data_IF_586845472452
#
_entry.id   IF_586845472452
#
_cell.length_a   1.000
_cell.length_b   1.000
_cell.length_c   1.000
_cell.angle_alpha   90.00
_cell.angle_beta   90.00
_cell.angle_gamma   90.00
#
_symmetry.space_group_name_H-M   'P 1'
#
loop_
_entity.id
_entity.type
_entity.pdbx_description
1 polymer ?
#
# COMPACT_ATOMS: atom_id res chain seq x y z
N UNK A 1 -0.70 -15.07 6.48
CA UNK A 1 -1.27 -13.95 6.48
C UNK A 1 -0.07 -13.13 5.66
N UNK A 2 -0.76 -12.75 3.90
CA UNK A 2 0.27 -11.74 3.04
C UNK A 2 0.42 -10.40 2.88
N UNK A 3 1.28 -9.64 4.02
CA UNK A 3 1.31 -8.45 4.94
C UNK A 3 1.24 -7.79 3.16
N UNK A 4 1.65 -8.23 2.00
CA UNK A 4 2.09 -7.24 1.31
C UNK A 4 1.01 -6.82 0.28
N UNK A 5 0.16 -8.32 -0.21
CA UNK A 5 -1.02 -8.58 -0.58
C UNK A 5 -2.02 -7.65 -0.83
N UNK A 6 -2.14 -7.76 1.15
CA UNK A 6 -3.27 -7.41 1.78
C UNK A 6 -3.14 -5.81 1.61
N UNK A 7 -1.65 -5.59 1.14
CA UNK A 7 -1.78 -3.63 1.59
C UNK A 7 -1.91 -3.37 0.34
N UNK A 8 -1.47 -4.02 -0.67
CA UNK A 8 -1.45 -3.32 -2.15
C UNK A 8 -2.59 -3.38 -2.38
N UNK A 9 -3.72 -4.06 -2.09
CA UNK A 9 -4.76 -4.76 -2.40
C UNK A 9 -5.90 -3.12 -1.67
N UNK A 10 -5.12 -3.36 -0.67
CA UNK A 10 -6.12 -1.98 0.60
C UNK A 10 -5.79 -0.39 -0.39
N UNK A 11 -4.44 -0.55 -1.10
CA UNK A 11 -4.42 0.42 -1.38
C UNK A 11 -4.79 0.88 -3.15
N UNK A 12 -4.99 0.32 -3.91
CA UNK A 12 -5.71 -0.20 -4.89
C UNK A 12 -7.50 0.41 -4.75
N UNK A 13 -7.67 -0.24 -3.57
CA UNK A 13 -9.82 -0.20 -3.87
C UNK A 13 -9.77 1.13 -2.78
N UNK A 14 -8.84 1.84 -2.38
CA UNK A 14 -9.20 2.88 -1.44
C UNK A 14 -8.86 4.10 -3.12
N UNK A 15 -7.55 4.28 -4.13
CA UNK A 15 -8.06 4.74 -5.02
C UNK A 15 -8.99 4.42 -5.74
N UNK A 16 -9.42 3.29 -6.27
CA UNK A 16 -10.57 3.20 -7.07
C UNK A 16 -11.67 4.19 -6.38
N UNK A 17 -12.34 4.81 -5.16
CA UNK A 17 -12.81 5.11 -4.19
C UNK A 17 -12.79 6.67 -4.51
N UNK A 18 -11.93 7.25 -4.77
CA UNK A 18 -11.08 8.24 -4.43
C UNK A 18 -11.04 8.80 -3.36
N UNK A 19 -10.69 8.10 -2.31
CA UNK A 19 -10.13 8.44 -0.98
C UNK A 19 -8.67 8.77 -0.86
N UNK A 20 -8.63 9.77 -0.55
CA UNK A 20 -7.12 10.27 -0.64
C UNK A 20 -5.88 9.81 0.33
N UNK A 21 -6.17 8.91 1.26
CA UNK A 21 -5.27 8.04 2.15
C UNK A 21 -5.94 6.82 2.51
N UNK A 22 -5.58 5.97 3.14
CA UNK A 22 -5.71 4.81 3.67
C UNK A 22 -4.58 4.25 5.16
N UNK A 23 -5.18 3.37 5.27
CA UNK A 23 -4.82 2.82 6.55
C UNK A 23 -4.08 1.30 6.28
N UNK A 24 -3.62 0.71 6.30
CA UNK A 24 -2.43 -0.96 6.49
C UNK A 24 -2.06 -1.15 7.61
N UNK A 25 -2.95 -2.49 8.03
CA UNK A 25 -2.13 -3.15 9.04
C UNK A 25 -2.51 -4.51 9.22
N UNK A 26 -1.30 -5.65 9.30
CA UNK A 26 -0.60 -5.07 9.86
C UNK A 26 0.52 -4.82 8.69
N UNK A 27 1.74 -4.23 9.69
CA UNK A 27 2.59 -3.72 8.55
C UNK A 27 4.42 -4.72 8.33
N UNK A 28 5.02 -4.68 7.59
CA UNK A 28 5.87 -5.45 7.46
C UNK A 28 7.07 -4.41 6.69
N UNK A 29 8.27 -5.11 6.59
CA UNK A 29 9.44 -4.47 6.68
C UNK A 29 9.83 -3.97 4.79
N UNK A 30 9.32 -5.26 4.13
CA UNK A 30 9.20 -5.93 2.98
C UNK A 30 8.19 -4.93 2.25
N UNK A 31 6.90 -4.76 2.73
CA UNK A 31 5.47 -3.33 2.44
C UNK A 31 6.47 -2.19 2.47
N UNK A 32 6.75 -1.48 3.39
CA UNK A 32 7.80 -0.25 3.81
C UNK A 32 8.66 -0.32 2.54
N UNK A 33 9.31 -0.75 2.29
CA UNK A 33 10.14 -0.99 1.10
C UNK A 33 9.94 -0.65 -0.12
N UNK A 34 8.25 -1.49 -0.29
CA UNK A 34 7.71 -1.57 -1.93
C UNK A 34 7.13 -0.22 -1.85
N UNK A 35 6.22 0.05 -0.98
CA UNK A 35 5.88 1.66 -0.83
C UNK A 35 7.29 2.87 -0.78
N UNK A 36 8.24 2.21 -0.79
CA UNK A 36 8.93 3.55 -0.81
C UNK A 36 9.89 3.74 -2.23
N UNK A 37 9.54 1.94 -2.58
CA UNK A 37 9.83 2.36 -4.35
C UNK A 37 8.58 3.00 -4.85
N UNK A 38 7.47 2.50 -5.02
CA UNK A 38 6.18 3.08 -5.51
C UNK A 38 6.42 5.01 -5.27
N UNK A 39 6.48 5.30 -4.37
CA UNK A 39 7.05 6.86 -3.72
C UNK A 39 7.96 7.41 -4.73
N UNK A 40 9.02 6.55 -4.75
CA UNK A 40 10.18 6.47 -5.55
C UNK A 40 10.10 7.02 -7.58
N UNK A 41 8.83 6.00 -8.11
CA UNK A 41 8.58 5.92 -9.06
C UNK A 41 7.30 7.17 -9.60
N UNK A 42 7.20 7.75 -8.43
CA UNK A 42 6.16 9.13 -8.74
C UNK A 42 4.52 8.05 -8.57
N UNK A 43 4.36 7.29 -8.02
CA UNK A 43 2.82 6.15 -7.61
C UNK A 43 2.04 6.92 -6.54
#
# INVERSE_FOLDING_TARGET
MDTLTNGLITIINNEMRNKRECIISPASKLLGRVLRIMQLNGY
#
